data_IF_866811859062
#
_entry.id   IF_866811859062
#
_cell.length_a   1.000
_cell.length_b   1.000
_cell.length_c   1.000
_cell.angle_alpha   90.00
_cell.angle_beta   90.00
_cell.angle_gamma   90.00
#
_symmetry.space_group_name_H-M   'P 1'
#
loop_
_entity.id
_entity.type
_entity.pdbx_description
1 polymer ?
#
# COMPACT_ATOMS: atom_id res chain seq x y z
N UNK A 1 -14.16 -6.74 57.33
CA UNK A 1 -13.10 -6.46 56.23
C UNK A 1 -12.71 -6.98 54.96
N UNK A 2 -13.04 -7.05 53.83
CA UNK A 2 -12.62 -7.74 52.74
C UNK A 2 -11.48 -7.11 52.46
N UNK A 3 -9.93 -7.84 52.08
CA UNK A 3 -8.96 -7.47 51.59
C UNK A 3 -9.03 -6.91 49.72
N UNK A 4 -8.65 -5.54 49.87
CA UNK A 4 -8.84 -4.86 48.43
C UNK A 4 -7.28 -5.71 47.58
N UNK A 5 -7.06 -6.99 46.60
CA UNK A 5 -6.41 -7.11 46.02
C UNK A 5 -5.80 -6.08 44.85
N UNK A 6 -4.91 -5.56 45.79
CA UNK A 6 -3.96 -4.71 44.47
C UNK A 6 -3.71 -5.72 43.20
N UNK A 7 -4.87 -5.37 41.84
CA UNK A 7 -4.77 -5.64 40.77
C UNK A 7 -2.90 -5.07 40.18
N UNK A 8 -2.02 -5.92 40.13
CA UNK A 8 -0.88 -5.73 39.27
C UNK A 8 -1.35 -5.73 37.83
N UNK A 9 -0.53 -4.29 36.94
CA UNK A 9 -1.26 -3.85 36.04
C UNK A 9 0.25 -4.71 35.29
N UNK A 10 0.09 -5.78 34.43
CA UNK A 10 0.92 -6.95 33.87
C UNK A 10 1.14 -5.66 32.71
N UNK A 11 2.28 -5.23 32.06
CA UNK A 11 2.39 -4.65 30.56
C UNK A 11 3.02 -5.76 30.17
N UNK A 12 2.05 -6.33 28.95
CA UNK A 12 2.93 -7.38 28.27
C UNK A 12 2.92 -6.00 27.06
N UNK A 13 4.47 -6.52 26.59
CA UNK A 13 5.25 -6.19 25.49
C UNK A 13 4.46 -6.81 24.09
N UNK A 14 3.57 -5.76 23.37
CA UNK A 14 3.03 -6.43 21.97
C UNK A 14 4.18 -5.88 21.15
N UNK A 15 4.43 -7.54 20.23
CA UNK A 15 5.55 -6.79 18.85
C UNK A 15 4.45 -6.96 17.93
N UNK A 16 4.51 -5.55 17.33
CA UNK A 16 3.71 -5.42 15.65
C UNK A 16 4.63 -5.62 14.54
N UNK A 17 4.46 -7.34 13.45
CA UNK A 17 5.22 -6.74 12.61
C UNK A 17 4.61 -6.00 11.32
N UNK A 18 4.69 -5.09 10.75
CA UNK A 18 3.62 -4.30 9.41
C UNK A 18 5.04 -4.56 8.26
N UNK A 19 4.44 -4.57 7.12
CA UNK A 19 5.62 -4.18 5.87
C UNK A 19 4.77 -3.27 5.32
N UNK A 20 5.84 -2.00 4.84
CA UNK A 20 5.70 -1.26 4.10
C UNK A 20 6.52 -0.78 2.76
N UNK A 21 5.72 -1.08 1.98
CA UNK A 21 6.52 -0.67 0.57
C UNK A 21 6.34 1.02 0.44
N UNK A 22 6.52 1.65 -0.34
CA UNK A 22 6.91 2.69 -0.74
C UNK A 22 6.40 2.62 -2.78
N UNK A 23 5.61 3.54 -2.46
CA UNK A 23 5.03 3.21 -4.19
C UNK A 23 5.24 4.27 -4.94
N UNK A 24 5.74 5.27 -5.87
CA UNK A 24 5.76 5.71 -6.72
C UNK A 24 5.05 5.37 -8.09
N UNK A 25 4.36 7.07 -8.41
CA UNK A 25 3.90 7.09 -9.50
C UNK A 25 4.11 8.08 -10.50
N UNK A 26 4.79 7.91 -11.69
CA UNK A 26 5.25 9.42 -12.22
C UNK A 26 4.85 9.65 -13.50
N UNK A 27 4.51 10.55 -14.11
CA UNK A 27 3.84 10.87 -15.75
C UNK A 27 4.45 11.42 -16.74
N UNK A 28 5.56 11.26 -17.64
CA UNK A 28 6.25 12.27 -18.12
C UNK A 28 4.89 12.79 -19.51
N UNK A 29 4.75 13.67 -19.74
CA UNK A 29 4.05 14.27 -20.96
C UNK A 29 4.98 14.87 -22.18
N UNK A 30 4.45 14.56 -23.47
CA UNK A 30 5.65 15.01 -24.50
C UNK A 30 4.41 15.49 -25.38
N UNK A 31 3.90 16.95 -25.86
CA UNK A 31 3.06 17.05 -26.56
C UNK A 31 3.63 16.96 -27.78
N UNK A 32 2.81 16.97 -29.29
CA UNK A 32 3.59 17.03 -30.56
C UNK A 32 4.40 15.71 -30.53
N UNK A 33 4.35 14.64 -30.17
CA UNK A 33 5.39 14.18 -30.24
C UNK A 33 6.39 14.22 -31.34
N UNK A 34 5.69 14.09 -32.91
CA UNK A 34 6.44 13.93 -34.08
C UNK A 34 6.85 14.84 -34.53
N UNK A 35 7.08 16.47 -34.18
CA UNK A 35 7.74 17.21 -34.08
C UNK A 35 8.36 17.51 -33.20
N UNK A 36 8.53 16.83 -31.96
CA UNK A 36 10.17 16.65 -31.08
C UNK A 36 10.70 15.57 -31.45
N UNK A 37 9.96 14.66 -31.88
CA UNK A 37 10.88 13.60 -32.26
C UNK A 37 11.57 13.88 -34.02
N UNK A 38 11.80 14.81 -34.50
CA UNK A 38 11.67 15.38 -35.52
C UNK A 38 13.44 16.55 -35.11
N UNK A 39 13.00 17.00 -33.46
CA UNK A 39 14.22 18.15 -33.55
C UNK A 39 14.89 17.54 -31.95
N UNK A 40 14.50 16.09 -31.72
CA UNK A 40 15.28 15.91 -30.81
C UNK A 40 16.78 14.51 -31.15
N UNK A 41 18.06 14.56 -30.58
CA UNK A 41 18.56 14.03 -30.56
C UNK A 41 19.57 12.75 -29.45
N UNK A 42 19.66 12.14 -29.53
CA UNK A 42 19.92 11.00 -28.34
C UNK A 42 19.16 11.08 -27.10
N UNK A 43 19.67 10.58 -26.00
CA UNK A 43 18.79 10.61 -25.02
C UNK A 43 17.69 11.59 -24.59
N UNK A 44 16.83 11.46 -24.18
CA UNK A 44 16.19 12.67 -23.46
C UNK A 44 15.57 12.43 -21.87
N UNK A 45 15.54 13.47 -21.11
CA UNK A 45 14.70 13.01 -19.47
C UNK A 45 14.32 13.61 -19.23
N UNK A 46 13.71 13.17 -18.66
CA UNK A 46 12.06 14.10 -17.59
C UNK A 46 13.04 14.75 -16.52
N UNK A 47 11.91 15.61 -16.16
CA UNK A 47 12.67 16.36 -14.69
C UNK A 47 12.72 15.16 -13.37
N UNK A 48 13.70 15.35 -12.77
CA UNK A 48 13.53 14.83 -11.68
C UNK A 48 12.52 14.39 -10.78
N UNK A 49 12.31 13.83 -10.34
CA UNK A 49 10.91 13.54 -9.30
C UNK A 49 11.65 12.24 -7.75
N UNK A 50 10.81 12.72 -7.27
CA UNK A 50 11.56 12.32 -5.72
C UNK A 50 11.02 11.03 -5.19
N UNK A 51 11.55 9.84 -4.62
CA UNK A 51 10.78 8.65 -4.15
C UNK A 51 10.71 8.28 -2.06
N UNK A 52 10.54 9.35 -1.81
CA UNK A 52 10.26 9.46 -0.45
C UNK A 52 11.42 9.43 0.03
N UNK A 53 12.66 8.84 -0.34
CA UNK A 53 13.95 9.09 0.71
C UNK A 53 14.72 9.69 -0.67
N UNK A 54 16.39 10.31 0.35
CA UNK A 54 17.07 10.89 -0.40
C UNK A 54 17.67 10.67 -1.87
N UNK A 55 16.87 9.83 -2.75
CA UNK A 55 16.86 9.40 -4.06
C UNK A 55 16.06 10.17 -5.34
N UNK A 56 16.39 10.43 -5.58
CA UNK A 56 15.63 11.13 -6.84
C UNK A 56 15.83 9.87 -8.19
N UNK A 57 14.64 9.66 -9.19
CA UNK A 57 14.28 9.46 -10.30
C UNK A 57 14.17 10.08 -11.20
N UNK A 58 14.21 9.70 -12.64
CA UNK A 58 13.78 9.88 -14.16
C UNK A 58 13.87 8.98 -14.88
N UNK A 59 12.67 9.48 -15.93
CA UNK A 59 12.49 8.84 -17.05
C UNK A 59 13.68 9.17 -18.17
N UNK A 60 13.77 8.27 -18.60
CA UNK A 60 14.56 8.51 -20.36
C UNK A 60 13.93 7.81 -21.16
N UNK A 61 14.00 8.62 -22.18
CA UNK A 61 13.50 7.82 -23.79
C UNK A 61 14.85 8.09 -24.25
N UNK A 62 14.83 7.24 -25.35
CA UNK A 62 16.01 7.40 -26.53
C UNK A 62 14.96 7.05 -27.61
N UNK A 63 14.97 7.26 -28.57
CA UNK A 63 14.21 7.57 -29.83
C UNK A 63 15.03 7.08 -30.72
N UNK A 64 16.40 6.93 -30.98
CA UNK A 64 16.77 5.91 -31.67
C UNK A 64 17.39 5.20 -30.68
N UNK A 65 17.52 4.30 -30.28
CA UNK A 65 17.65 3.55 -29.34
C UNK A 65 19.16 2.56 -30.33
N UNK A 66 20.14 2.99 -29.32
CA UNK A 66 21.13 2.22 -29.36
C UNK A 66 21.58 0.56 -30.01
N UNK A 67 20.58 -0.11 -29.72
CA UNK A 67 20.49 -1.13 -30.23
C UNK A 67 19.56 -1.36 -31.41
N UNK A 68 18.72 -0.56 -32.03
CA UNK A 68 17.75 -0.60 -32.75
C UNK A 68 17.23 0.65 -33.11
N UNK A 69 17.32 1.61 -34.32
CA UNK A 69 16.81 2.38 -34.47
C UNK A 69 15.52 2.90 -35.04
N UNK A 70 14.88 1.54 -34.95
CA UNK A 70 13.71 0.92 -35.67
C UNK A 70 12.51 1.55 -34.24
N UNK A 71 13.28 1.10 -33.06
CA UNK A 71 12.55 1.27 -31.86
C UNK A 71 12.89 2.07 -30.68
N UNK A 72 12.05 2.80 -29.71
CA UNK A 72 12.40 3.63 -28.82
C UNK A 72 12.81 2.83 -27.52
N UNK A 73 13.76 3.34 -27.10
CA UNK A 73 13.83 2.63 -25.91
C UNK A 73 13.50 3.30 -24.71
N UNK A 74 13.30 3.02 -23.72
CA UNK A 74 12.05 3.63 -22.28
C UNK A 74 13.12 3.05 -21.20
N UNK A 75 13.63 3.96 -20.33
CA UNK A 75 14.20 3.57 -18.90
C UNK A 75 13.57 4.21 -17.82
N UNK A 76 13.94 3.77 -16.80
CA UNK A 76 13.49 4.91 -15.46
C UNK A 76 14.87 4.44 -14.93
N UNK A 77 15.50 5.45 -14.47
CA UNK A 77 16.84 6.02 -14.02
C UNK A 77 17.13 6.22 -12.32
N UNK A 78 18.04 6.01 -11.76
CA UNK A 78 18.54 6.92 -10.26
C UNK A 78 19.16 7.58 -10.41
N UNK A 79 18.96 8.86 -9.69
CA UNK A 79 20.24 9.99 -9.54
C UNK A 79 21.30 9.66 -8.28
N UNK A 80 20.94 8.25 -7.91
CA UNK A 80 22.24 7.96 -6.84
C UNK A 80 23.24 7.16 -7.23
N UNK A 81 24.50 7.51 -7.14
CA UNK A 81 25.94 7.30 -7.21
C UNK A 81 26.04 5.98 -6.26
N UNK A 82 25.32 5.49 -5.75
CA UNK A 82 25.81 4.52 -4.84
C UNK A 82 24.60 3.89 -4.24
N UNK A 83 24.55 2.48 -4.55
CA UNK A 83 23.13 1.94 -3.92
C UNK A 83 22.71 0.62 -5.03
N UNK A 84 22.51 -0.66 -4.26
CA UNK A 84 21.64 -0.75 -5.06
C UNK A 84 20.15 -1.13 -4.87
N UNK A 85 19.16 -0.51 -5.18
CA UNK A 85 17.74 -0.92 -5.31
C UNK A 85 16.75 -1.76 -5.99
N UNK A 86 16.75 -2.76 -4.94
CA UNK A 86 15.41 -3.77 -5.45
C UNK A 86 13.87 -3.31 -5.63
N UNK A 87 13.72 -3.08 -6.75
CA UNK A 87 12.57 -2.21 -7.62
C UNK A 87 11.79 -2.96 -8.71
N UNK A 88 10.84 -3.12 -8.43
CA UNK A 88 9.91 -3.42 -9.76
C UNK A 88 9.15 -2.66 -10.05
N UNK A 89 9.63 -2.31 -11.46
CA UNK A 89 9.10 -0.98 -12.31
C UNK A 89 8.09 -1.70 -13.47
N UNK A 90 6.49 -0.29 -13.38
CA UNK A 90 5.83 -0.76 -14.41
C UNK A 90 6.25 0.40 -15.27
N UNK A 91 6.37 -0.15 -16.64
CA UNK A 91 5.90 1.08 -17.80
C UNK A 91 4.91 1.47 -18.76
N UNK A 92 4.53 2.34 -18.93
CA UNK A 92 3.42 2.36 -19.95
C UNK A 92 3.74 3.60 -20.98
N UNK A 93 3.13 3.38 -22.14
CA UNK A 93 3.06 4.38 -22.86
C UNK A 93 1.30 4.38 -23.34
N UNK A 94 0.89 5.96 -23.03
CA UNK A 94 -0.18 5.63 -23.36
C UNK A 94 -0.77 7.17 -24.28
N UNK A 95 -1.89 7.29 -24.61
CA UNK A 95 -1.82 8.35 -25.42
C UNK A 95 -3.29 9.43 -24.65
N UNK A 96 -3.63 10.61 -24.86
CA UNK A 96 -4.16 11.93 -24.27
C UNK A 96 -5.41 11.11 -23.55
N UNK A 97 -6.13 10.03 -24.28
CA UNK A 97 -7.57 9.52 -23.58
C UNK A 97 -6.98 8.56 -22.38
N UNK A 98 -5.89 8.13 -22.35
CA UNK A 98 -5.27 7.13 -21.68
C UNK A 98 -5.17 6.10 -21.92
N UNK A 99 -5.71 5.76 -23.26
CA UNK A 99 -5.28 4.31 -24.04
C UNK A 99 -4.00 4.06 -23.35
N UNK A 100 -3.81 2.79 -23.08
CA UNK A 100 -2.29 1.73 -22.57
C UNK A 100 -2.79 0.95 -24.09
N UNK A 101 -1.29 1.61 -24.54
CA UNK A 101 -0.77 0.97 -26.63
C UNK A 101 0.61 -0.51 -25.89
N UNK A 102 1.27 0.14 -25.11
CA UNK A 102 1.96 -0.13 -24.80
C UNK A 102 2.66 -0.72 -23.30
N UNK A 103 2.94 -1.75 -22.47
CA UNK A 103 3.61 -1.80 -21.28
C UNK A 103 4.30 -3.04 -21.00
N UNK A 104 5.43 -2.42 -19.97
CA UNK A 104 6.28 -3.64 -19.40
C UNK A 104 6.42 -3.17 -17.97
N UNK A 105 7.07 -4.41 -17.31
CA UNK A 105 7.00 -4.94 -15.95
C UNK A 105 8.08 -5.30 -15.95
N UNK A 106 9.28 -4.98 -15.02
CA UNK A 106 10.43 -5.30 -14.80
C UNK A 106 10.97 -5.04 -13.34
N UNK A 107 11.67 -6.75 -12.91
CA UNK A 107 12.24 -5.96 -11.33
C UNK A 107 13.74 -6.64 -11.21
N UNK A 108 14.45 -5.95 -10.63
CA UNK A 108 16.07 -6.20 -10.70
C UNK A 108 16.53 -5.20 -9.15
N UNK A 109 17.64 -5.60 -9.08
CA UNK A 109 19.06 -4.63 -8.74
C UNK A 109 19.11 -3.51 -9.89
N UNK A 110 18.90 -2.04 -8.98
CA UNK A 110 18.95 -1.09 -10.05
C UNK A 110 20.45 -0.38 -9.61
N UNK A 111 21.60 -0.38 -10.64
CA UNK A 111 22.22 0.29 -10.41
C UNK A 111 22.35 1.47 -10.93
N UNK A 112 24.04 2.44 -9.96
CA UNK A 112 23.85 3.46 -10.94
C UNK A 112 23.79 3.48 -12.33
N UNK A 113 23.70 4.39 -13.11
CA UNK A 113 23.34 4.66 -14.63
C UNK A 113 22.66 3.22 -15.31
N UNK A 114 22.66 2.17 -14.86
CA UNK A 114 21.86 1.04 -15.53
C UNK A 114 20.74 1.54 -15.87
N UNK A 115 19.96 1.56 -15.03
CA UNK A 115 18.29 2.11 -14.98
C UNK A 115 17.89 0.86 -15.10
N UNK A 116 16.46 0.56 -15.07
CA UNK A 116 15.62 -0.29 -15.64
C UNK A 116 14.96 -0.18 -17.34
N UNK A 117 14.58 -0.50 -18.22
CA UNK A 117 14.15 -0.36 -19.00
C UNK A 117 14.26 -1.46 -20.15
N UNK A 118 13.77 -0.85 -21.71
CA UNK A 118 13.38 -1.47 -22.68
C UNK A 118 14.50 -1.10 -23.35
N UNK A 119 15.49 -1.57 -24.64
CA UNK A 119 15.78 -1.06 -25.38
C UNK A 119 14.93 -1.12 -26.80
N UNK A 120 14.00 -1.97 -26.89
CA UNK A 120 13.25 -1.82 -27.72
C UNK A 120 11.92 -1.85 -27.05
N UNK A 121 11.23 -1.04 -26.82
CA UNK A 121 10.13 -0.88 -26.13
C UNK A 121 9.12 -0.60 -26.86
N UNK A 122 8.86 -0.16 -27.79
CA UNK A 122 7.59 0.36 -29.02
C UNK A 122 8.56 0.57 -30.42
N UNK A 123 8.22 0.27 -31.67
CA UNK A 123 8.59 0.68 -32.90
C UNK A 123 8.22 1.96 -33.34
N UNK A 124 9.40 2.94 -33.61
CA UNK A 124 9.12 4.19 -34.22
C UNK A 124 7.77 4.78 -34.94
N UNK A 125 7.76 3.46 -36.13
CA UNK A 125 6.47 4.03 -37.19
C UNK A 125 5.55 3.73 -36.81
N UNK A 126 5.30 2.76 -35.41
CA UNK A 126 3.86 2.79 -35.30
C UNK A 126 3.36 3.92 -34.39
N UNK A 127 4.16 4.39 -33.50
CA UNK A 127 4.13 5.67 -32.41
C UNK A 127 2.79 7.10 -33.09
N UNK A 128 3.13 7.13 -34.25
CA UNK A 128 1.78 8.42 -34.26
C UNK A 128 0.56 8.24 -34.93
N UNK A 129 0.49 6.98 -35.05
CA UNK A 129 -0.64 6.44 -34.90
C UNK A 129 -1.79 5.93 -33.64
N UNK A 130 -1.09 5.50 -32.97
CA UNK A 130 -1.31 5.24 -31.39
C UNK A 130 -1.40 6.30 -30.61
N UNK A 131 -1.00 7.71 -31.02
CA UNK A 131 -0.87 9.07 -30.23
C UNK A 131 -1.72 9.75 -30.85
N UNK A 132 -2.66 9.39 -31.99
CA UNK A 132 -3.55 10.24 -32.84
C UNK A 132 -4.79 10.54 -31.61
N UNK A 133 -5.47 11.67 -31.28
CA UNK A 133 -5.28 12.59 -32.94
C UNK A 133 -4.60 13.67 -32.36
N UNK A 134 -4.39 13.54 -30.96
CA UNK A 134 -3.48 15.33 -30.61
C UNK A 134 -2.10 15.21 -30.58
N UNK A 135 -1.80 13.71 -31.11
CA UNK A 135 -0.26 14.02 -31.07
C UNK A 135 0.74 14.14 -29.73
N UNK A 136 -0.17 13.66 -28.70
CA UNK A 136 0.28 13.48 -27.31
C UNK A 136 1.00 12.63 -26.88
N UNK A 137 2.04 12.30 -26.55
CA UNK A 137 2.72 10.92 -25.54
C UNK A 137 2.41 10.94 -24.22
N UNK A 138 2.21 10.15 -23.47
CA UNK A 138 2.09 10.35 -21.92
C UNK A 138 3.05 8.83 -21.83
N UNK A 139 4.83 8.80 -20.94
CA UNK A 139 5.24 8.18 -20.44
C UNK A 139 5.28 8.06 -19.11
N UNK A 140 4.46 6.81 -18.51
CA UNK A 140 4.15 6.73 -16.93
C UNK A 140 5.06 5.59 -16.52
N UNK A 141 5.73 5.74 -15.61
CA UNK A 141 6.12 4.87 -14.48
C UNK A 141 5.79 4.84 -13.24
N UNK A 142 5.53 3.52 -12.67
CA UNK A 142 4.96 3.12 -11.23
C UNK A 142 6.28 2.67 -10.53
N UNK A 143 6.71 2.90 -9.93
CA UNK A 143 8.01 2.16 -8.66
C UNK A 143 7.70 1.71 -7.90
N UNK A 144 7.81 0.42 -7.47
CA UNK A 144 7.29 -0.01 -6.11
C UNK A 144 8.83 -0.63 -5.55
N UNK A 145 9.10 0.21 -4.27
CA UNK A 145 10.14 -0.27 -3.91
C UNK A 145 10.31 -1.09 -2.73
N UNK A 146 11.41 -2.30 -2.59
CA UNK A 146 11.16 -3.41 -1.48
C UNK A 146 10.18 -2.93 -0.38
N UNK A 147 9.09 -3.57 0.11
CA UNK A 147 8.83 -3.35 1.51
C UNK A 147 9.67 -3.19 2.45
N UNK A 148 9.89 -2.33 3.75
CA UNK A 148 10.23 -2.66 4.95
C UNK A 148 9.57 -3.36 5.74
N UNK A 149 10.17 -4.60 6.30
CA UNK A 149 9.69 -4.93 7.50
C UNK A 149 9.79 -4.42 8.65
N UNK A 150 8.88 -3.69 9.49
CA UNK A 150 8.82 -2.94 10.44
C UNK A 150 8.65 -3.92 11.44
N UNK A 151 8.83 -3.81 12.95
CA UNK A 151 8.36 -4.09 13.96
C UNK A 151 8.48 -3.47 15.14
N UNK A 152 7.24 -2.97 15.76
CA UNK A 152 7.27 -2.30 16.41
C UNK A 152 6.71 -2.36 18.07
N UNK A 153 7.51 -2.52 18.98
CA UNK A 153 6.73 -2.89 19.93
C UNK A 153 6.13 -1.76 20.53
N UNK A 154 4.73 -2.02 20.53
CA UNK A 154 4.04 -0.97 21.25
C UNK A 154 3.10 -2.29 23.00
N UNK A 155 3.98 -0.83 23.87
CA UNK A 155 2.70 -1.87 25.18
C UNK A 155 1.16 -1.28 25.15
N UNK A 156 0.47 -2.42 24.87
CA UNK A 156 -0.18 -3.13 24.70
C UNK A 156 -1.56 -2.48 26.01
N UNK A 157 -2.45 -1.84 26.45
CA UNK A 157 -3.16 -2.01 27.09
C UNK A 157 -4.28 -2.98 26.74
N UNK A 158 -4.03 -4.03 27.02
CA UNK A 158 -5.56 -4.60 27.25
C UNK A 158 -6.12 -4.61 28.03
N UNK A 159 -7.02 -3.93 28.14
CA UNK A 159 -8.68 -3.80 28.76
C UNK A 159 -8.84 -5.59 29.32
N UNK A 160 -8.04 -5.93 30.52
CA UNK A 160 -8.40 -7.39 30.95
C UNK A 160 -9.87 -7.01 30.82
N UNK A 161 -10.05 -8.55 30.05
CA UNK A 161 -11.39 -8.79 30.00
C UNK A 161 -11.96 -9.16 31.93
N UNK A 162 -12.92 -8.27 32.03
CA UNK A 162 -13.37 -8.16 33.62
C UNK A 162 -13.98 -9.39 33.66
N UNK A 163 -13.20 -9.95 35.32
CA UNK A 163 -13.92 -11.48 35.05
C UNK A 163 -15.42 -11.28 35.41
N UNK A 164 -16.03 -12.52 34.93
CA UNK A 164 -17.75 -12.14 34.69
C UNK A 164 -18.03 -12.07 36.00
N UNK A 165 -18.42 -11.10 36.64
CA UNK A 165 -19.30 -11.17 38.06
C UNK A 165 -20.00 -12.70 38.47
N UNK A 166 -20.04 -12.53 39.54
CA UNK A 166 -20.85 -14.26 39.83
C UNK A 166 -21.91 -13.39 40.09
N UNK A 167 -23.11 -14.61 39.09
CA UNK A 167 -24.52 -14.71 39.03
C UNK A 167 -25.30 -13.87 40.07
N UNK A 168 -26.03 -13.00 39.87
CA UNK A 168 -26.30 -12.88 41.35
C UNK A 168 -28.11 -13.17 41.20
N UNK A 169 -28.32 -14.17 40.25
CA UNK A 169 -29.64 -14.89 39.86
C UNK A 169 -29.88 -15.57 41.14
N UNK A 170 -29.30 -16.42 41.64
CA UNK A 170 -30.12 -17.05 42.70
C UNK A 170 -30.03 -16.28 43.94
N UNK A 171 -29.66 -15.15 44.53
CA UNK A 171 -30.22 -13.95 45.18
C UNK A 171 -31.41 -13.47 45.31
N UNK A 172 -31.37 -13.06 44.01
CA UNK A 172 -32.78 -12.05 43.19
C UNK A 172 -33.61 -13.27 43.25
N UNK A 173 -33.49 -14.57 42.55
CA UNK A 173 -34.73 -15.96 43.41
C UNK A 173 -34.76 -15.73 44.64
N UNK A 174 -34.34 -15.97 45.41
CA UNK A 174 -34.41 -16.47 46.83
C UNK A 174 -34.99 -15.01 47.47
N UNK A 175 -35.34 -13.93 46.85
CA UNK A 175 -35.32 -12.86 47.30
C UNK A 175 -36.66 -12.79 46.99
N UNK A 176 -37.34 -13.09 45.60
CA UNK A 176 -38.89 -13.04 45.32
C UNK A 176 -39.73 -13.88 45.62
N UNK A 177 -38.57 -15.70 45.78
CA UNK A 177 -39.31 -16.70 46.81
C UNK A 177 -39.50 -16.10 48.42
N UNK A 178 -38.74 -15.56 49.02
CA UNK A 178 -38.72 -14.97 50.32
C UNK A 178 -39.82 -13.48 50.38
N UNK A 179 -39.88 -12.67 49.77
CA UNK A 179 -40.75 -11.64 49.69
C UNK A 179 -42.57 -11.06 49.27
N UNK A 180 -42.72 -12.50 49.37
CA UNK A 180 -44.02 -13.09 48.60
C UNK A 180 -44.43 -11.56 47.75
N UNK A 181 -43.59 -11.79 46.79
CA UNK A 181 -43.57 -10.48 45.30
C UNK A 181 -43.96 -11.34 43.98
N UNK A 182 -45.44 -10.96 43.48
CA UNK A 182 -45.95 -11.52 42.22
C UNK A 182 -46.00 -13.17 42.54
N UNK A 183 -46.56 -13.95 43.41
CA UNK A 183 -47.10 -14.80 43.84
C UNK A 183 -48.42 -15.04 43.09
N UNK A 184 -48.97 -15.97 42.13
CA UNK A 184 -49.99 -16.58 41.67
C UNK A 184 -50.64 -17.71 41.99
N UNK A 185 -49.51 -18.40 42.99
CA UNK A 185 -50.01 -19.91 43.90
C UNK A 185 -49.80 -19.76 44.91
N UNK A 186 -50.82 -20.21 45.73
CA UNK A 186 -50.57 -20.54 47.47
C UNK A 186 -50.30 -21.74 47.75
N UNK A 187 -49.68 -22.73 48.60
CA UNK A 187 -49.43 -23.97 48.61
C UNK A 187 -49.59 -24.16 49.95
N UNK A 188 -50.10 -24.99 50.32
CA UNK A 188 -50.76 -25.73 51.76
C UNK A 188 -49.77 -26.70 52.14
N UNK A 189 -49.22 -26.84 53.62
CA UNK A 189 -48.79 -27.76 54.27
C UNK A 189 -48.73 -27.51 55.46
N UNK A 190 -49.43 -28.76 55.39
CA UNK A 190 -49.77 -29.60 57.27
C UNK A 190 -51.05 -28.15 57.99
N UNK A 191 -51.18 -26.85 56.80
CA UNK A 191 -52.00 -26.24 57.42
C UNK A 191 -51.57 -24.41 57.58
N UNK A 192 -49.66 -24.94 57.29
CA UNK A 192 -49.36 -23.40 56.74
C UNK A 192 -49.68 -23.08 55.66
N UNK A 193 -49.81 -21.87 55.22
CA UNK A 193 -50.44 -21.41 54.03
C UNK A 193 -48.15 -20.47 53.42
N UNK A 194 -47.70 -20.81 52.58
CA UNK A 194 -46.84 -20.33 51.65
C UNK A 194 -47.20 -19.68 50.43
N UNK A 195 -47.33 -18.64 50.63
CA UNK A 195 -47.92 -17.41 49.25
C UNK A 195 -46.79 -17.16 48.16
#
# INVERSE_FOLDING_TARGET
MPKINSNSIGSEEVMTTSVKSNEISFTWVIHNFSAWLAQVKGNQMSFKFPSGRDDQWYLQIDPDSLKDKTHCGVYVRSTKEQGRFNAKCELFLTNSAGLVFERGQLQGNIKWNDGLGYDEFIHVKTLPEKIKPDGTLLIKCKITSNAVILNELRQGSFRQLLEPQPSSLSTDLKTLFEGDQLTDVTVLIQGQRIS
#
